data_IF_367923481234
#
_entry.id   IF_367923481234
#
_cell.length_a   1.000
_cell.length_b   1.000
_cell.length_c   1.000
_cell.angle_alpha   90.00
_cell.angle_beta   90.00
_cell.angle_gamma   90.00
#
_symmetry.space_group_name_H-M   'P 1'
#
loop_
_entity.id
_entity.type
_entity.pdbx_description
1 polymer ?
#
# COMPACT_ATOMS: atom_id res chain seq x y z
N UNK A 1 12.03 62.86 -85.61
CA UNK A 1 10.96 62.40 -85.21
C UNK A 1 10.84 61.01 -84.68
N UNK A 2 10.70 60.02 -85.43
CA UNK A 2 10.72 58.76 -84.80
C UNK A 2 11.38 58.05 -83.99
N UNK A 3 12.72 58.69 -83.76
CA UNK A 3 13.75 58.12 -82.86
C UNK A 3 13.83 58.92 -81.32
N UNK A 4 13.06 60.12 -81.75
CA UNK A 4 12.92 61.06 -80.35
C UNK A 4 11.95 60.47 -79.39
N UNK A 5 10.25 59.64 -80.07
CA UNK A 5 9.52 59.19 -79.84
C UNK A 5 9.69 57.95 -79.38
N UNK A 6 10.79 57.46 -79.84
CA UNK A 6 10.73 55.89 -79.24
C UNK A 6 11.82 55.83 -77.98
N UNK A 7 12.86 56.82 -78.29
CA UNK A 7 13.23 57.07 -77.01
C UNK A 7 12.64 57.83 -75.88
N UNK A 8 12.23 58.38 -75.79
CA UNK A 8 10.74 59.28 -74.60
C UNK A 8 9.81 58.13 -74.40
N UNK A 9 9.25 57.33 -75.33
CA UNK A 9 8.83 56.00 -75.14
C UNK A 9 9.44 55.18 -73.92
N UNK A 10 10.59 54.69 -74.19
CA UNK A 10 11.43 53.75 -73.30
C UNK A 10 11.78 54.31 -72.30
N UNK A 11 12.01 56.00 -71.85
CA UNK A 11 12.44 56.77 -70.76
C UNK A 11 10.94 56.28 -69.69
N UNK A 12 10.24 56.54 -70.31
CA UNK A 12 8.69 56.54 -69.52
C UNK A 12 8.35 55.07 -68.90
N UNK A 13 9.13 54.20 -69.54
CA UNK A 13 9.01 52.63 -69.18
C UNK A 13 10.20 52.10 -68.29
N UNK A 14 11.00 53.30 -68.28
CA UNK A 14 12.00 52.90 -67.37
C UNK A 14 11.50 53.69 -66.07
N UNK A 15 11.08 55.05 -66.21
CA UNK A 15 11.17 55.43 -64.62
C UNK A 15 9.64 54.60 -63.93
N UNK A 16 8.51 54.39 -64.70
CA UNK A 16 7.80 53.22 -64.57
C UNK A 16 7.60 51.79 -63.99
N UNK A 17 9.53 51.75 -64.45
CA UNK A 17 9.86 49.94 -63.62
C UNK A 17 10.55 50.55 -62.54
N UNK A 18 11.23 52.27 -62.61
CA UNK A 18 12.01 52.31 -60.82
C UNK A 18 11.27 52.85 -60.03
N UNK A 19 9.60 53.41 -60.34
CA UNK A 19 8.83 53.62 -59.31
C UNK A 19 8.07 52.47 -58.83
N UNK A 20 8.12 51.11 -59.57
CA UNK A 20 7.45 49.96 -58.85
C UNK A 20 8.36 49.44 -58.13
N UNK A 21 10.23 49.22 -58.98
CA UNK A 21 10.71 48.93 -57.87
C UNK A 21 10.66 49.23 -56.56
N UNK A 22 11.07 50.91 -56.29
CA UNK A 22 11.36 51.49 -55.32
C UNK A 22 9.85 51.31 -54.45
N UNK A 23 8.55 50.86 -55.00
CA UNK A 23 7.08 50.34 -53.74
C UNK A 23 7.46 49.25 -53.60
N UNK A 24 8.20 47.91 -54.10
CA UNK A 24 8.73 47.02 -53.79
C UNK A 24 9.86 47.35 -52.43
N UNK A 25 10.56 47.54 -52.83
CA UNK A 25 11.67 47.75 -51.92
C UNK A 25 11.51 48.51 -50.45
N UNK A 26 9.90 49.31 -50.43
CA UNK A 26 9.69 49.92 -49.20
C UNK A 26 8.65 48.79 -49.02
N UNK A 27 8.41 47.82 -49.70
CA UNK A 27 7.35 46.87 -48.81
C UNK A 27 8.07 45.67 -48.18
N UNK A 28 9.19 45.62 -49.12
CA UNK A 28 10.08 44.17 -48.83
C UNK A 28 10.93 44.84 -47.24
N UNK A 29 10.60 46.31 -47.07
CA UNK A 29 11.26 46.84 -45.77
C UNK A 29 10.48 46.89 -44.41
N UNK A 30 9.13 46.28 -45.02
CA UNK A 30 8.24 46.75 -44.12
C UNK A 30 7.74 45.15 -43.32
N UNK A 31 7.81 44.35 -44.37
CA UNK A 31 7.80 42.94 -44.36
C UNK A 31 9.34 42.09 -43.18
N UNK A 32 10.25 42.70 -43.53
CA UNK A 32 11.53 42.44 -42.80
C UNK A 32 10.96 43.14 -41.32
N UNK A 33 10.80 44.20 -41.10
CA UNK A 33 10.77 44.63 -39.98
C UNK A 33 9.75 44.17 -38.65
N UNK A 34 8.79 43.48 -39.56
CA UNK A 34 7.24 42.37 -38.93
C UNK A 34 8.42 41.39 -38.80
N UNK A 35 9.18 40.45 -39.64
CA UNK A 35 9.89 39.10 -39.10
C UNK A 35 10.65 39.76 -38.32
N UNK A 36 11.21 40.34 -38.33
CA UNK A 36 12.56 40.64 -37.24
C UNK A 36 11.61 40.45 -35.30
N UNK A 37 10.46 41.41 -35.76
CA UNK A 37 9.45 41.49 -34.33
C UNK A 37 9.07 39.65 -33.92
N UNK A 38 8.39 39.59 -34.79
CA UNK A 38 8.15 37.85 -34.61
C UNK A 38 8.96 36.95 -34.28
N UNK A 39 10.50 37.21 -35.06
CA UNK A 39 11.51 36.76 -34.37
C UNK A 39 12.35 36.88 -32.97
N UNK A 40 11.70 37.81 -32.95
CA UNK A 40 12.29 38.75 -31.37
C UNK A 40 11.81 37.80 -29.99
N UNK A 41 10.08 37.85 -30.23
CA UNK A 41 8.73 37.44 -29.50
C UNK A 41 8.92 36.01 -29.48
N UNK A 42 9.31 34.81 -30.30
CA UNK A 42 9.69 33.56 -31.11
C UNK A 42 10.65 33.11 -29.90
N UNK A 43 11.99 34.10 -29.68
CA UNK A 43 13.09 34.29 -28.92
C UNK A 43 12.76 34.38 -27.55
N UNK A 44 11.93 34.85 -27.04
CA UNK A 44 11.30 35.13 -25.69
C UNK A 44 10.60 33.97 -25.84
N UNK A 45 9.64 33.36 -26.40
CA UNK A 45 8.94 32.64 -26.05
C UNK A 45 9.33 31.19 -26.08
N UNK A 46 10.50 31.07 -26.54
CA UNK A 46 11.36 29.65 -26.59
C UNK A 46 12.25 30.21 -25.01
N UNK A 47 12.85 31.02 -24.41
CA UNK A 47 13.21 31.21 -23.40
C UNK A 47 12.41 30.34 -22.21
N UNK A 48 11.02 31.13 -22.47
CA UNK A 48 9.81 31.20 -21.36
C UNK A 48 9.63 29.62 -21.14
N UNK A 49 9.42 29.06 -22.27
CA UNK A 49 9.59 26.96 -22.51
C UNK A 49 10.44 26.55 -22.07
N UNK A 50 11.90 26.74 -22.33
CA UNK A 50 13.08 26.26 -21.36
C UNK A 50 12.89 26.24 -20.14
N UNK A 51 13.09 27.41 -20.03
CA UNK A 51 12.71 27.75 -18.02
C UNK A 51 11.37 26.55 -17.28
N UNK A 52 10.09 26.83 -18.05
CA UNK A 52 9.13 26.09 -17.52
C UNK A 52 9.36 24.51 -17.80
N UNK A 53 9.93 23.97 -18.26
CA UNK A 53 10.88 22.36 -18.84
C UNK A 53 11.71 22.40 -17.89
N UNK A 54 12.50 23.42 -17.67
CA UNK A 54 13.57 23.18 -16.22
C UNK A 54 12.58 22.81 -14.83
N UNK A 55 12.01 23.98 -14.83
CA UNK A 55 11.23 23.44 -13.32
C UNK A 55 10.03 21.77 -13.27
N UNK A 56 9.76 22.24 -14.46
CA UNK A 56 8.83 20.64 -14.10
C UNK A 56 9.52 19.32 -14.36
N UNK A 57 10.48 19.61 -15.02
CA UNK A 57 11.92 18.09 -14.01
C UNK A 57 12.11 18.20 -13.32
N UNK A 58 12.13 19.62 -12.05
CA UNK A 58 12.69 18.99 -11.26
C UNK A 58 11.55 18.93 -10.22
N UNK A 59 9.87 18.90 -10.76
CA UNK A 59 9.16 18.40 -9.80
C UNK A 59 8.94 17.22 -10.13
N UNK A 60 8.98 16.18 -11.43
CA UNK A 60 8.86 15.02 -11.75
C UNK A 60 9.24 13.94 -10.67
N UNK A 61 10.97 14.05 -10.43
CA UNK A 61 11.21 12.97 -9.48
C UNK A 61 10.08 13.30 -7.82
N UNK A 62 9.88 14.18 -7.48
CA UNK A 62 9.33 14.21 -6.18
C UNK A 62 7.54 13.36 -6.02
N UNK A 63 7.37 13.45 -6.99
CA UNK A 63 6.10 13.20 -7.37
C UNK A 63 5.97 11.42 -7.88
N UNK A 64 7.17 10.81 -8.57
CA UNK A 64 7.61 9.54 -8.12
C UNK A 64 7.83 8.77 -6.89
N UNK A 65 8.45 9.71 -6.15
CA UNK A 65 8.84 9.50 -4.37
C UNK A 65 7.54 9.40 -3.92
N UNK A 66 6.42 10.66 -3.73
CA UNK A 66 5.64 10.21 -3.25
C UNK A 66 5.02 9.31 -3.35
N UNK A 67 4.36 8.99 -5.37
CA UNK A 67 3.82 7.95 -5.54
C UNK A 67 3.85 6.75 -5.04
N UNK A 68 5.33 6.39 -5.33
CA UNK A 68 5.56 5.04 -4.30
C UNK A 68 5.66 4.63 -3.20
N UNK A 69 5.85 6.05 -2.40
CA UNK A 69 5.13 6.14 -0.31
C UNK A 69 3.89 5.87 -0.60
N UNK A 70 2.95 6.35 -1.16
CA UNK A 70 1.36 5.85 -1.52
C UNK A 70 1.54 4.84 -2.17
N UNK A 71 2.03 4.18 -2.80
CA UNK A 71 1.41 2.61 -2.99
C UNK A 71 1.68 1.86 -1.86
N UNK A 72 3.15 1.74 -1.48
CA UNK A 72 3.65 1.19 -0.25
C UNK A 72 2.82 0.93 1.01
N UNK A 73 2.31 2.11 1.22
CA UNK A 73 1.15 2.63 2.21
C UNK A 73 -0.51 1.54 1.99
N UNK A 74 -0.86 1.93 0.54
CA UNK A 74 -1.97 1.31 0.63
C UNK A 74 -1.57 -0.01 0.28
N UNK A 75 -0.82 -0.75 0.22
CA UNK A 75 -0.60 -2.45 0.57
C UNK A 75 -0.42 -3.10 2.21
N UNK A 76 0.36 -1.97 2.43
CA UNK A 76 0.23 -2.36 4.46
C UNK A 76 -1.27 -2.12 4.92
N UNK A 77 -1.99 -1.15 4.46
CA UNK A 77 -3.34 -1.07 4.72
C UNK A 77 -4.55 -2.07 4.47
N UNK A 78 -4.26 -2.61 3.19
CA UNK A 78 -4.64 -3.59 2.94
C UNK A 78 -4.50 -4.92 3.88
N UNK A 79 -3.21 -4.92 4.29
CA UNK A 79 -2.56 -5.92 5.34
C UNK A 79 -3.17 -6.29 6.34
N UNK A 80 -3.16 -5.09 6.72
CA UNK A 80 -3.91 -4.35 8.33
C UNK A 80 -5.34 -4.83 8.26
N UNK A 81 -6.40 -4.23 7.02
CA UNK A 81 -7.33 -4.95 6.97
C UNK A 81 -8.10 -6.30 6.89
N UNK A 82 -6.88 -7.04 5.68
CA UNK A 82 -6.90 -8.56 6.51
C UNK A 82 -7.25 -9.25 7.84
N UNK A 83 -6.30 -8.85 8.16
CA UNK A 83 -5.62 -9.14 9.78
C UNK A 83 -7.04 -9.13 10.96
N UNK A 84 -7.28 -7.31 10.65
CA UNK A 84 -8.72 -6.99 11.07
C UNK A 84 -9.84 -7.86 10.85
N UNK A 85 -10.02 -8.41 9.60
CA UNK A 85 -11.13 -9.30 9.12
C UNK A 85 -10.93 -10.63 10.05
N UNK A 86 -9.62 -11.04 10.13
CA UNK A 86 -9.11 -12.61 10.19
C UNK A 86 -9.85 -12.63 11.39
N UNK A 87 -9.57 -11.12 12.38
CA UNK A 87 -9.72 -11.54 13.99
C UNK A 87 -11.17 -11.35 14.27
N UNK A 88 -12.30 -10.41 13.69
CA UNK A 88 -13.46 -10.56 13.45
C UNK A 88 -13.99 -11.75 12.80
N UNK A 89 -13.56 -12.64 11.87
CA UNK A 89 -14.30 -13.61 12.02
C UNK A 89 -13.71 -14.70 12.94
N UNK A 90 -12.94 -14.82 13.66
CA UNK A 90 -12.67 -15.86 14.80
C UNK A 90 -13.63 -15.40 15.95
N UNK A 91 -13.59 -14.03 16.37
CA UNK A 91 -14.73 -13.23 17.44
C UNK A 91 -16.09 -13.94 16.92
N UNK A 92 -16.75 -13.56 15.95
CA UNK A 92 -18.15 -14.17 15.37
C UNK A 92 -18.30 -15.71 15.49
N UNK A 93 -17.24 -16.04 15.36
CA UNK A 93 -17.44 -17.70 15.19
C UNK A 93 -17.23 -18.33 16.80
N UNK A 94 -16.78 -17.52 17.35
CA UNK A 94 -16.74 -18.01 18.89
C UNK A 94 -18.06 -17.52 19.78
N UNK A 95 -18.50 -16.14 19.40
CA UNK A 95 -19.82 -15.54 19.91
C UNK A 95 -20.84 -16.34 19.33
N UNK A 96 -21.02 -17.25 17.63
CA UNK A 96 -22.11 -17.79 17.05
C UNK A 96 -21.88 -19.03 18.04
N UNK A 97 -20.45 -19.80 18.39
CA UNK A 97 -20.80 -21.22 19.31
C UNK A 97 -21.49 -20.75 20.76
N UNK A 98 -21.01 -19.49 21.29
CA UNK A 98 -21.75 -19.70 23.03
C UNK A 98 -23.51 -19.80 22.60
N UNK A 99 -23.18 -18.77 21.59
CA UNK A 99 -25.33 -18.80 21.15
C UNK A 99 -25.95 -19.65 21.14
N UNK A 100 -25.37 -20.94 20.35
CA UNK A 100 -25.56 -22.13 20.15
C UNK A 100 -25.64 -22.78 20.93
N UNK A 101 -24.77 -22.94 22.21
CA UNK A 101 -24.54 -23.39 23.56
C UNK A 101 -25.87 -22.99 24.45
N UNK A 102 -26.22 -21.46 24.13
CA UNK A 102 -27.68 -20.54 24.80
C UNK A 102 -28.90 -21.41 24.26
N UNK A 103 -29.13 -21.53 23.35
CA UNK A 103 -29.87 -21.87 22.50
C UNK A 103 -29.87 -23.29 22.81
N UNK A 104 -29.28 -24.17 22.94
CA UNK A 104 -29.85 -25.71 23.12
C UNK A 104 -30.04 -26.12 24.59
N UNK A 105 -30.74 -25.50 25.45
CA UNK A 105 -31.58 -25.74 25.94
C UNK A 105 -31.31 -26.24 27.51
N UNK A 106 -30.25 -26.20 27.50
CA UNK A 106 -29.58 -26.47 29.27
C UNK A 106 -29.65 -25.40 30.56
N UNK A 107 -30.64 -24.53 30.25
CA UNK A 107 -30.64 -23.47 31.47
C UNK A 107 -32.35 -23.98 32.22
N UNK A 108 -32.34 -25.24 32.61
CA UNK A 108 -33.29 -25.14 33.91
C UNK A 108 -32.18 -25.20 35.08
N UNK A 109 -32.35 -24.41 35.75
CA UNK A 109 -32.08 -23.83 37.55
C UNK A 109 -32.29 -25.42 38.48
N UNK A 110 -32.51 -25.98 38.02
CA UNK A 110 -32.59 -27.28 39.02
C UNK A 110 -31.79 -28.60 38.63
N UNK A 111 -30.94 -28.28 37.54
CA UNK A 111 -30.04 -30.03 37.34
C UNK A 111 -28.88 -29.25 38.36
N UNK A 112 -28.66 -29.97 40.04
CA UNK A 112 -27.33 -30.40 40.39
C UNK A 112 -26.17 -30.39 40.01
N UNK A 113 -25.24 -29.53 39.88
CA UNK A 113 -24.47 -30.01 39.05
C UNK A 113 -23.92 -31.27 40.25
N UNK A 114 -23.61 -32.36 39.66
CA UNK A 114 -22.52 -33.06 40.04
C UNK A 114 -21.34 -32.43 39.82
N UNK A 115 -20.67 -31.11 40.62
CA UNK A 115 -19.47 -30.74 40.55
C UNK A 115 -18.24 -31.50 39.68
N UNK A 116 -18.67 -31.45 38.38
CA UNK A 116 -17.02 -31.97 38.02
C UNK A 116 -16.03 -30.88 38.13
N UNK A 117 -15.65 -31.28 38.96
CA UNK A 117 -14.80 -31.26 40.32
C UNK A 117 -13.18 -30.55 39.21
N UNK A 118 -13.40 -29.80 38.28
CA UNK A 118 -12.18 -29.20 37.14
C UNK A 118 -11.78 -28.16 37.86
N UNK A 119 -10.29 -27.90 38.44
CA UNK A 119 -9.93 -26.64 39.12
C UNK A 119 -9.35 -26.40 37.68
N UNK A 120 -9.10 -24.87 37.39
CA UNK A 120 -8.46 -23.96 37.16
C UNK A 120 -7.08 -23.87 37.45
N UNK A 121 -5.92 -24.52 36.48
CA UNK A 121 -4.43 -23.56 37.35
C UNK A 121 -3.77 -22.82 36.44
N UNK A 122 -3.03 -22.01 36.92
CA UNK A 122 -2.03 -21.22 36.35
C UNK A 122 -1.04 -21.75 35.86
N UNK A 123 -0.37 -21.70 34.66
CA UNK A 123 1.39 -21.81 34.10
C UNK A 123 2.40 -21.94 35.52
N UNK A 124 2.21 -20.80 35.61
CA UNK A 124 2.96 -20.72 36.98
C UNK A 124 3.46 -21.94 37.79
N UNK A 125 1.89 -22.51 38.20
CA UNK A 125 1.44 -23.53 39.29
C UNK A 125 1.87 -24.82 38.67
N UNK A 126 1.52 -25.03 37.38
CA UNK A 126 2.15 -26.04 36.64
C UNK A 126 3.74 -26.38 36.68
N UNK A 127 4.46 -25.31 36.31
CA UNK A 127 5.66 -25.14 36.22
C UNK A 127 6.12 -25.50 37.67
N UNK A 128 5.76 -24.45 38.59
CA UNK A 128 6.44 -25.12 40.19
C UNK A 128 6.17 -26.33 40.79
N UNK A 129 5.08 -27.05 40.11
CA UNK A 129 4.63 -28.32 40.75
C UNK A 129 5.49 -29.34 40.03
N UNK A 130 5.68 -29.12 38.73
CA UNK A 130 6.55 -30.11 38.00
C UNK A 130 8.61 -29.60 37.85
N UNK A 131 8.88 -28.64 38.84
CA UNK A 131 10.00 -28.12 38.75
C UNK A 131 10.38 -27.46 37.24
N UNK A 132 9.65 -26.97 37.05
CA UNK A 132 9.78 -26.14 35.25
C UNK A 132 10.03 -27.65 34.28
N UNK A 133 9.18 -28.39 34.23
CA UNK A 133 9.47 -29.68 33.65
C UNK A 133 10.52 -30.40 33.38
N UNK A 134 11.23 -30.43 34.68
CA UNK A 134 12.38 -31.62 34.94
C UNK A 134 12.15 -32.96 34.57
N UNK A 135 13.21 -32.91 33.82
CA UNK A 135 13.51 -34.98 33.26
C UNK A 135 13.38 -35.51 34.79
N UNK A 136 13.82 -35.01 35.59
CA UNK A 136 13.76 -35.51 36.96
C UNK A 136 12.52 -36.39 37.47
N UNK A 137 11.45 -35.39 36.94
CA UNK A 137 9.90 -35.81 37.39
C UNK A 137 9.10 -36.05 36.53
N UNK A 138 9.94 -37.03 35.07
CA UNK A 138 9.22 -37.30 34.10
C UNK A 138 9.11 -38.51 33.77
N UNK A 139 7.46 -38.96 34.32
CA UNK A 139 6.93 -40.30 34.19
C UNK A 139 7.48 -41.26 33.01
N UNK A 140 6.95 -40.66 31.74
CA UNK A 140 6.96 -41.10 30.28
C UNK A 140 6.35 -39.96 29.26
N UNK A 141 6.91 -40.34 27.79
CA UNK A 141 7.21 -39.84 27.36
C UNK A 141 6.61 -40.95 25.64
N UNK A 142 4.91 -40.40 25.25
CA UNK A 142 4.66 -40.88 24.10
C UNK A 142 4.52 -40.00 22.68
N UNK A 143 3.34 -39.95 21.29
CA UNK A 143 3.17 -39.99 20.86
C UNK A 143 2.41 -38.65 21.20
N UNK A 144 1.48 -38.43 22.14
CA UNK A 144 0.51 -37.31 22.55
C UNK A 144 1.50 -36.53 23.46
N UNK A 145 2.76 -36.45 23.83
CA UNK A 145 3.38 -35.75 24.75
C UNK A 145 4.10 -36.31 25.95
N UNK A 146 4.27 -35.60 27.15
CA UNK A 146 5.44 -36.17 27.94
C UNK A 146 4.26 -36.40 29.13
N UNK A 147 4.55 -36.95 29.96
CA UNK A 147 3.76 -37.26 31.34
C UNK A 147 4.81 -36.77 32.48
N UNK A 148 4.36 -35.53 33.45
CA UNK A 148 5.60 -35.33 34.88
C UNK A 148 4.22 -35.55 35.98
N UNK A 149 5.09 -36.07 37.07
CA UNK A 149 4.80 -35.75 38.38
C UNK A 149 5.10 -34.49 38.98
N UNK A 150 3.62 -33.85 39.44
CA UNK A 150 4.13 -32.72 40.34
C UNK A 150 3.03 -33.08 41.22
N UNK A 151 3.06 -31.66 42.04
CA UNK A 151 2.36 -31.33 43.25
C UNK A 151 1.62 -30.18 43.61
N UNK A 152 0.79 -30.42 43.54
CA UNK A 152 -0.51 -29.14 43.62
C UNK A 152 -0.93 -29.36 44.97
N UNK A 153 -1.17 -27.93 45.87
CA UNK A 153 -2.11 -28.03 46.36
C UNK A 153 -1.82 -28.87 47.63
N UNK A 154 -0.81 -29.99 47.78
CA UNK A 154 -0.10 -30.87 48.63
C UNK A 154 -0.71 -32.34 48.36
N UNK A 155 -1.72 -32.27 46.84
CA UNK A 155 -1.98 -33.36 46.34
C UNK A 155 -0.66 -33.62 45.29
N UNK A 156 -0.34 -35.24 44.84
CA UNK A 156 0.31 -35.61 43.95
C UNK A 156 -0.93 -35.70 42.55
N UNK A 157 -0.19 -35.05 41.82
CA UNK A 157 -0.95 -35.18 40.58
C UNK A 157 0.50 -35.51 39.63
N UNK A 158 -0.44 -36.10 38.04
CA UNK A 158 -0.02 -36.57 37.03
C UNK A 158 -0.63 -35.37 36.08
N UNK A 159 0.77 -34.82 35.13
CA UNK A 159 0.44 -33.41 34.89
C UNK A 159 1.42 -33.84 32.86
N UNK A 160 0.08 -34.22 32.17
CA UNK A 160 0.17 -34.42 30.82
C UNK A 160 0.58 -32.65 29.93
N UNK A 161 2.23 -33.07 29.50
CA UNK A 161 1.98 -31.99 28.41
C UNK A 161 2.25 -32.21 27.24
N UNK A 162 1.19 -31.47 26.29
CA UNK A 162 1.52 -32.22 24.82
C UNK A 162 2.22 -31.03 24.00
N UNK A 163 2.97 -31.81 22.87
CA UNK A 163 3.71 -31.26 22.19
C UNK A 163 2.69 -29.67 21.48
N UNK A 164 3.33 -28.58 21.73
CA UNK A 164 3.02 -27.70 20.84
C UNK A 164 2.76 -27.05 19.03
N UNK A 165 3.36 -28.22 18.75
CA UNK A 165 3.34 -28.37 17.45
C UNK A 165 2.65 -29.04 16.25
N UNK A 166 1.70 -30.09 17.32
CA UNK A 166 0.65 -30.58 16.66
C UNK A 166 -0.80 -30.24 17.15
N UNK A 167 -1.30 -29.89 15.87
CA UNK A 167 -2.93 -29.31 15.72
C UNK A 167 -3.72 -30.56 16.62
N UNK A 168 -3.45 -31.75 16.16
CA UNK A 168 -3.76 -32.90 16.90
C UNK A 168 -4.26 -32.82 18.59
N UNK A 169 -3.17 -32.53 19.44
CA UNK A 169 -2.89 -32.41 20.40
C UNK A 169 -4.19 -31.26 21.06
N UNK A 170 -4.68 -30.28 20.14
CA UNK A 170 -5.76 -29.54 20.94
C UNK A 170 -7.15 -30.37 20.82
N UNK A 171 -7.13 -31.29 19.71
CA UNK A 171 -8.41 -32.39 19.75
C UNK A 171 -8.36 -33.48 20.66
N UNK A 172 -7.23 -33.93 21.43
CA UNK A 172 -7.12 -35.21 22.29
C UNK A 172 -7.47 -34.29 23.74
N UNK A 173 -7.10 -33.33 23.72
CA UNK A 173 -7.36 -32.70 25.16
C UNK A 173 -8.85 -32.42 25.64
N UNK A 174 -9.57 -32.55 24.09
CA UNK A 174 -10.89 -31.71 24.35
C UNK A 174 -11.66 -33.31 24.29
N UNK A 175 -11.47 -34.55 24.23
CA UNK A 175 -11.84 -35.64 24.24
C UNK A 175 -11.48 -36.57 25.57
N UNK A 176 -10.94 -35.69 26.54
CA UNK A 176 -10.34 -36.41 27.72
C UNK A 176 -10.62 -35.83 28.98
#
# INVERSE_FOLDING_TARGET
ERKIEVNHAKEKELQEAEDKLRKTEFELGKLLKQREEITGEMQKAKRVIASLDSQTGDSKPLLGETTGKLASLQVSLADLRRQINSVRKLRDETIQKIQLWHDSGDFDGSFSPQANDFSEYTLLDIQTATCSFSESFKLGQGGHGCVYKGEISGRTVAIKNFHPEDMYSILEFQQE
#
